data_IF_366582657127
#
_entry.id   IF_366582657127
#
_cell.length_a   1.000
_cell.length_b   1.000
_cell.length_c   1.000
_cell.angle_alpha   90.00
_cell.angle_beta   90.00
_cell.angle_gamma   90.00
#
_symmetry.space_group_name_H-M   'P 1'
#
loop_
_entity.id
_entity.type
_entity.pdbx_description
1 polymer ?
#
# COMPACT_ATOMS: atom_id res chain seq x y z
N UNK A 1 -20.45 -3.62 2.40
CA UNK A 1 -20.40 -2.05 2.08
C UNK A 1 -21.53 -1.88 3.54
N UNK A 2 -20.94 -0.95 3.84
CA UNK A 2 -22.15 -0.28 4.96
C UNK A 2 -23.41 0.35 4.64
N UNK A 3 -24.40 0.19 5.49
CA UNK A 3 -25.51 0.53 4.63
C UNK A 3 -25.69 1.79 4.20
N UNK A 4 -25.15 2.64 4.98
CA UNK A 4 -24.78 4.26 4.43
C UNK A 4 -24.33 4.33 3.01
N UNK A 5 -23.09 3.66 2.74
CA UNK A 5 -22.46 3.63 1.73
C UNK A 5 -23.31 3.42 0.39
N UNK A 6 -24.06 2.38 0.93
CA UNK A 6 -25.03 1.63 -0.13
C UNK A 6 -26.12 3.07 -0.69
N UNK A 7 -26.56 3.87 0.68
CA UNK A 7 -28.07 4.67 0.74
C UNK A 7 -27.17 5.34 -0.36
N UNK A 8 -25.63 6.20 0.16
CA UNK A 8 -25.19 7.35 -0.77
C UNK A 8 -25.18 7.21 -1.63
N UNK A 9 -24.40 6.17 -2.21
CA UNK A 9 -24.59 5.60 -3.99
C UNK A 9 -25.80 5.62 -4.51
N UNK A 10 -26.82 5.09 -3.80
CA UNK A 10 -28.07 5.03 -4.14
C UNK A 10 -28.18 6.55 -4.81
N UNK A 11 -28.22 7.24 -3.90
CA UNK A 11 -28.78 8.87 -3.49
C UNK A 11 -28.53 9.38 -4.91
N UNK A 12 -26.82 9.31 -5.30
CA UNK A 12 -26.35 10.09 -6.17
C UNK A 12 -26.72 9.29 -7.54
N UNK A 13 -26.87 8.40 -7.55
CA UNK A 13 -27.21 7.58 -8.85
C UNK A 13 -28.42 8.12 -9.21
N UNK A 14 -29.85 8.45 -8.51
CA UNK A 14 -31.12 8.74 -8.37
C UNK A 14 -31.00 10.77 -8.67
N UNK A 15 -29.79 11.16 -8.25
CA UNK A 15 -29.63 12.72 -8.78
C UNK A 15 -28.87 12.59 -10.06
N UNK A 16 -28.48 11.64 -10.32
CA UNK A 16 -27.80 11.57 -12.10
C UNK A 16 -28.97 11.33 -12.60
N UNK A 17 -30.29 10.78 -12.38
CA UNK A 17 -31.45 10.03 -13.45
C UNK A 17 -31.82 11.37 -13.65
N UNK A 18 -32.14 12.27 -12.59
CA UNK A 18 -33.34 13.53 -11.90
C UNK A 18 -32.30 14.79 -13.36
N UNK A 19 -31.36 14.70 -13.20
CA UNK A 19 -30.58 15.57 -14.32
C UNK A 19 -30.58 15.35 -15.31
N UNK A 20 -30.36 14.46 -15.35
CA UNK A 20 -30.88 13.96 -17.21
C UNK A 20 -32.41 14.31 -17.40
N UNK A 21 -33.31 14.05 -17.09
CA UNK A 21 -34.40 14.34 -17.19
C UNK A 21 -34.39 15.34 -17.45
N UNK A 22 -34.10 16.36 -16.37
CA UNK A 22 -34.05 18.10 -16.42
C UNK A 22 -33.25 18.38 -17.75
N UNK A 23 -32.44 18.18 -18.38
CA UNK A 23 -31.41 18.61 -19.08
C UNK A 23 -32.47 18.52 -20.27
N UNK A 24 -32.88 17.14 -20.76
CA UNK A 24 -33.69 17.01 -21.94
C UNK A 24 -34.94 17.53 -21.72
N UNK A 25 -35.73 17.86 -21.08
CA UNK A 25 -37.18 18.36 -21.04
C UNK A 25 -37.50 20.16 -20.70
N UNK A 26 -35.81 20.60 -20.46
CA UNK A 26 -36.36 21.56 -19.72
C UNK A 26 -35.89 22.64 -20.40
N UNK A 27 -36.05 23.97 -20.83
CA UNK A 27 -35.34 24.90 -21.21
C UNK A 27 -34.39 25.54 -19.99
N UNK A 28 -33.55 25.19 -20.21
CA UNK A 28 -32.92 26.19 -18.88
C UNK A 28 -31.79 27.22 -19.48
N UNK A 29 -31.75 28.03 -18.42
CA UNK A 29 -30.13 28.82 -19.06
C UNK A 29 -29.12 28.70 -18.80
N UNK A 30 -27.70 28.92 -19.41
CA UNK A 30 -26.45 28.53 -19.68
C UNK A 30 -26.14 28.38 -18.11
N UNK A 31 -26.18 29.67 -17.87
CA UNK A 31 -25.83 29.48 -15.93
C UNK A 31 -25.75 28.52 -15.30
N UNK A 32 -27.15 28.07 -14.71
CA UNK A 32 -27.58 26.80 -14.56
C UNK A 32 -27.30 25.54 -15.34
N UNK A 33 -27.09 25.45 -16.37
CA UNK A 33 -26.52 24.33 -17.08
C UNK A 33 -25.17 23.87 -16.58
N UNK A 34 -24.53 25.04 -16.98
CA UNK A 34 -23.14 25.11 -16.68
C UNK A 34 -22.71 24.69 -15.09
N UNK A 35 -23.44 25.26 -14.48
CA UNK A 35 -23.26 24.38 -12.53
C UNK A 35 -23.71 23.34 -12.39
N UNK A 36 -24.81 22.77 -13.10
CA UNK A 36 -25.40 21.42 -12.89
C UNK A 36 -24.07 20.62 -13.46
N UNK A 37 -23.87 20.61 -14.29
CA UNK A 37 -22.36 20.24 -14.99
C UNK A 37 -21.54 19.73 -14.35
N UNK A 38 -21.04 20.81 -13.81
CA UNK A 38 -20.16 20.69 -12.84
C UNK A 38 -20.33 19.51 -11.35
N UNK A 39 -21.61 20.21 -11.01
CA UNK A 39 -22.33 19.48 -9.67
C UNK A 39 -22.37 17.59 -10.30
N UNK A 40 -22.57 17.59 -11.71
CA UNK A 40 -22.89 15.93 -12.28
C UNK A 40 -20.97 15.33 -12.40
N UNK A 41 -19.88 16.25 -12.67
CA UNK A 41 -18.71 15.85 -12.86
C UNK A 41 -18.51 15.71 -11.60
N UNK A 42 -18.52 16.12 -10.36
CA UNK A 42 -17.59 16.21 -8.98
C UNK A 42 -18.68 15.03 -8.69
N UNK A 43 -19.55 15.16 -9.12
CA UNK A 43 -20.41 13.50 -8.01
C UNK A 43 -20.18 12.22 -8.53
N UNK A 44 -20.09 12.12 -9.61
CA UNK A 44 -19.30 10.78 -10.82
C UNK A 44 -17.71 10.67 -9.92
N UNK A 45 -17.09 11.79 -9.78
CA UNK A 45 -15.63 11.59 -8.69
C UNK A 45 -15.83 10.71 -7.88
N UNK A 46 -17.19 11.58 -6.98
CA UNK A 46 -17.17 11.29 -5.58
C UNK A 46 -17.87 9.66 -5.82
N UNK A 47 -18.56 9.01 -6.91
CA UNK A 47 -19.30 7.89 -6.92
C UNK A 47 -18.35 6.98 -7.25
N UNK A 48 -17.26 7.21 -7.92
CA UNK A 48 -16.20 6.31 -8.62
C UNK A 48 -14.98 6.22 -6.72
N UNK A 49 -14.81 7.39 -6.56
CA UNK A 49 -14.40 7.32 -4.97
C UNK A 49 -14.78 6.23 -4.05
N UNK A 50 -15.94 6.70 -4.10
CA UNK A 50 -16.90 6.18 -2.88
C UNK A 50 -17.06 4.45 -3.01
N UNK A 51 -17.11 4.32 -4.41
CA UNK A 51 -17.44 2.72 -4.85
C UNK A 51 -15.90 1.58 -4.42
N UNK A 52 -14.64 2.55 -4.87
CA UNK A 52 -13.46 2.08 -4.57
C UNK A 52 -13.47 1.90 -2.79
N UNK A 53 -13.24 2.68 -2.36
CA UNK A 53 -12.82 2.86 -0.92
C UNK A 53 -13.65 1.94 -0.09
N UNK A 54 -15.27 1.45 -0.32
CA UNK A 54 -16.26 1.18 0.53
C UNK A 54 -16.65 1.90 1.79
N UNK A 55 -16.49 2.89 2.08
CA UNK A 55 -17.07 3.72 3.08
C UNK A 55 -17.15 5.10 2.45
N UNK A 56 -17.80 6.30 3.68
CA UNK A 56 -18.04 7.46 3.42
C UNK A 56 -17.62 7.90 4.44
N UNK A 57 -16.51 7.55 4.73
CA UNK A 57 -16.25 7.77 6.04
C UNK A 57 -14.45 8.64 5.30
N UNK A 58 -14.10 10.04 5.46
CA UNK A 58 -13.12 10.61 5.24
C UNK A 58 -11.98 10.38 6.13
N UNK A 59 -12.36 9.95 7.58
CA UNK A 59 -10.93 9.43 8.82
C UNK A 59 -10.24 8.29 8.10
N UNK A 60 -8.69 9.24 8.12
CA UNK A 60 -7.77 8.20 6.81
C UNK A 60 -7.74 6.87 7.24
N UNK A 61 -7.31 6.25 6.41
CA UNK A 61 -7.09 4.54 6.35
C UNK A 61 -5.79 4.59 6.85
N UNK A 62 -5.32 3.20 7.40
CA UNK A 62 -4.02 3.11 7.91
C UNK A 62 -3.87 2.10 6.53
N UNK A 63 -3.00 2.37 5.52
CA UNK A 63 -2.37 1.61 4.43
C UNK A 63 -1.01 0.59 4.84
N UNK A 64 -0.88 -0.23 4.40
CA UNK A 64 0.75 -0.75 4.78
C UNK A 64 1.74 -0.30 3.47
N UNK A 65 2.46 0.51 3.88
CA UNK A 65 3.36 0.98 3.04
C UNK A 65 4.71 0.43 3.18
N UNK A 66 5.09 -0.39 1.71
CA UNK A 66 6.48 -0.73 1.43
C UNK A 66 8.13 -0.25 1.67
N UNK A 67 8.33 -0.74 2.73
CA UNK A 67 9.40 -0.34 3.15
C UNK A 67 10.89 -0.48 2.27
N UNK A 68 11.73 0.49 2.18
CA UNK A 68 12.76 0.37 0.99
C UNK A 68 13.42 -0.97 1.09
N UNK A 69 13.82 -2.03 1.96
CA UNK A 69 13.93 -3.06 1.99
C UNK A 69 12.90 -4.02 0.64
N UNK A 70 12.21 -3.93 0.95
CA UNK A 70 11.16 -4.58 0.53
C UNK A 70 10.63 -4.08 -0.99
N UNK A 71 11.07 -2.76 -1.68
CA UNK A 71 11.31 -2.33 -2.46
C UNK A 71 12.56 -2.82 -3.19
N UNK A 72 13.69 -2.68 -2.38
CA UNK A 72 14.95 -3.33 -2.82
C UNK A 72 15.01 -4.37 -3.58
N UNK A 73 14.17 -5.60 -2.59
CA UNK A 73 14.22 -6.95 -2.78
C UNK A 73 13.69 -7.73 -3.80
N UNK A 74 12.16 -6.43 -5.07
CA UNK A 74 11.47 -6.50 -5.26
C UNK A 74 12.19 -6.35 -6.55
N UNK A 75 12.52 -4.95 -6.71
CA UNK A 75 13.16 -4.18 -8.20
C UNK A 75 14.34 -4.75 -7.88
N UNK A 76 15.12 -5.53 -7.26
CA UNK A 76 16.34 -6.19 -7.59
C UNK A 76 17.51 -4.99 -7.31
N UNK A 77 17.28 -3.88 -6.58
CA UNK A 77 18.41 -2.76 -5.93
C UNK A 77 19.17 -3.66 -5.58
N UNK A 78 20.30 -2.76 -4.73
CA UNK A 78 21.54 -2.78 -3.97
C UNK A 78 20.54 -2.30 -2.37
N UNK A 79 20.90 -2.71 -1.47
CA UNK A 79 20.92 -2.33 -0.20
C UNK A 79 21.84 -2.30 0.78
N UNK A 80 22.23 -1.08 1.71
CA UNK A 80 23.67 -1.16 1.83
C UNK A 80 22.74 -0.82 3.57
N UNK A 81 22.84 -1.18 4.42
CA UNK A 81 22.43 -1.86 5.93
C UNK A 81 23.69 -0.62 6.80
N UNK A 82 23.66 0.34 7.11
CA UNK A 82 24.79 0.83 7.43
C UNK A 82 24.59 0.87 9.53
N UNK A 83 25.90 0.25 10.25
CA UNK A 83 25.88 0.26 11.40
C UNK A 83 24.82 -0.99 12.46
N UNK A 84 24.87 -2.12 11.16
CA UNK A 84 24.09 -3.14 11.78
C UNK A 84 24.19 -3.46 13.10
N UNK A 85 25.14 -3.49 13.66
CA UNK A 85 25.69 -3.96 14.88
C UNK A 85 25.02 -2.99 16.32
N UNK A 86 24.69 -1.42 15.64
CA UNK A 86 23.66 -0.47 16.82
C UNK A 86 22.23 -1.05 17.22
N UNK A 87 21.97 -2.37 15.88
CA UNK A 87 20.77 -3.02 16.03
C UNK A 87 20.25 -3.54 16.99
N UNK A 88 18.85 -4.57 17.70
CA UNK A 88 19.00 -5.06 18.46
C UNK A 88 19.40 -6.60 17.32
N UNK A 89 19.89 -7.07 17.90
CA UNK A 89 20.04 -8.94 17.43
C UNK A 89 18.93 -9.56 16.83
N UNK A 90 17.75 -9.06 17.59
CA UNK A 90 16.43 -9.70 16.75
C UNK A 90 15.74 -9.29 15.94
N UNK A 91 16.11 -8.22 15.70
CA UNK A 91 16.09 -7.31 14.12
C UNK A 91 16.60 -7.53 13.42
N UNK A 92 17.71 -7.80 13.17
CA UNK A 92 18.80 -8.55 12.20
C UNK A 92 18.17 -9.86 11.84
N UNK A 93 17.93 -10.77 12.88
CA UNK A 93 17.18 -12.14 13.01
C UNK A 93 16.13 -12.32 11.99
N UNK A 94 15.29 -11.38 11.59
CA UNK A 94 14.19 -11.02 10.90
C UNK A 94 14.76 -11.25 9.88
N UNK A 95 16.07 -11.21 9.30
CA UNK A 95 16.79 -10.92 7.81
C UNK A 95 17.08 -12.67 7.80
N UNK A 96 17.56 -13.32 8.50
CA UNK A 96 17.93 -14.32 8.94
C UNK A 96 17.37 -15.74 7.52
N UNK A 97 16.04 -16.04 7.50
CA UNK A 97 15.28 -16.59 6.45
C UNK A 97 15.35 -16.09 5.14
N UNK A 98 15.99 -15.04 4.79
CA UNK A 98 16.13 -14.15 3.53
C UNK A 98 17.38 -14.30 2.83
N UNK A 99 18.44 -14.67 4.02
CA UNK A 99 19.93 -14.59 3.45
C UNK A 99 20.21 -16.39 3.65
N UNK A 100 19.45 -17.47 4.04
CA UNK A 100 19.29 -18.99 3.21
C UNK A 100 19.53 -18.84 1.84
N UNK A 101 19.85 -20.25 1.32
CA UNK A 101 20.01 -20.48 -0.20
C UNK A 101 18.20 -20.06 -0.61
N UNK A 102 18.04 -19.66 -1.68
CA UNK A 102 16.61 -19.25 -2.09
C UNK A 102 16.12 -19.03 -0.92
N UNK A 103 16.16 -18.22 0.21
CA UNK A 103 15.97 -18.11 1.36
C UNK A 103 14.26 -16.55 0.61
N UNK A 104 13.69 -16.29 1.72
CA UNK A 104 12.08 -15.65 1.07
C UNK A 104 12.03 -14.53 2.71
N UNK A 105 11.55 -13.53 2.09
CA UNK A 105 11.20 -12.59 3.17
C UNK A 105 9.54 -13.07 3.68
N UNK A 106 8.91 -13.58 4.66
CA UNK A 106 7.82 -13.33 5.18
C UNK A 106 7.75 -11.93 6.02
N UNK A 107 6.17 -11.26 5.89
CA UNK A 107 6.12 -9.99 6.32
C UNK A 107 4.62 -10.19 6.97
N UNK A 108 4.52 -11.32 8.31
CA UNK A 108 3.31 -11.18 8.62
C UNK A 108 2.59 -10.03 9.38
N UNK A 109 3.37 -9.10 9.29
CA UNK A 109 2.67 -7.90 9.61
C UNK A 109 1.66 -6.84 9.02
N UNK A 110 1.79 -7.20 7.35
CA UNK A 110 1.01 -6.91 6.48
C UNK A 110 -0.64 -7.85 6.59
N UNK A 111 -0.40 -8.65 7.26
CA UNK A 111 -1.56 -9.63 7.11
C UNK A 111 -1.30 -10.44 5.85
N UNK A 112 -2.73 -11.33 5.72
CA UNK A 112 -2.77 -12.30 4.82
C UNK A 112 -3.41 -11.70 3.76
N UNK A 113 -2.41 -12.04 2.41
CA UNK A 113 -3.05 -11.56 1.20
C UNK A 113 -4.48 -12.07 0.90
N UNK A 114 -4.93 -11.64 -0.56
CA UNK A 114 -6.37 -12.08 -1.16
C UNK A 114 -6.40 -13.38 -1.04
N UNK A 115 -5.52 -14.10 -0.72
CA UNK A 115 -5.16 -15.86 -1.32
C UNK A 115 -5.21 -16.02 0.08
N UNK A 116 -5.50 -15.30 0.74
CA UNK A 116 -5.48 -16.00 2.54
C UNK A 116 -4.45 -16.61 2.92
N UNK A 117 -3.01 -16.37 2.66
CA UNK A 117 -1.54 -16.82 2.44
C UNK A 117 -0.84 -15.95 3.16
N UNK A 118 0.18 -15.87 4.24
CA UNK A 118 0.84 -15.21 4.56
C UNK A 118 1.71 -14.63 3.18
N UNK A 119 2.23 -13.33 3.65
CA UNK A 119 2.72 -12.37 2.41
C UNK A 119 4.22 -12.97 2.15
N UNK A 120 4.96 -13.59 1.50
CA UNK A 120 6.43 -13.41 1.03
C UNK A 120 6.89 -13.31 -0.04
N UNK A 121 8.05 -12.46 0.05
CA UNK A 121 8.68 -11.83 -0.74
C UNK A 121 9.72 -12.29 -1.38
N UNK A 122 9.77 -12.74 -2.52
CA UNK A 122 11.53 -13.78 -3.04
C UNK A 122 11.90 -12.47 -3.80
N UNK A 123 13.07 -12.52 -2.92
CA UNK A 123 14.64 -11.23 -3.66
C UNK A 123 14.85 -11.57 -5.35
N UNK A 124 14.74 -10.11 -6.15
CA UNK A 124 15.16 -10.42 -7.52
C UNK A 124 16.32 -11.07 -7.53
N UNK A 125 16.38 -11.52 -8.51
CA UNK A 125 18.06 -11.97 -8.78
C UNK A 125 18.91 -11.35 -8.92
N UNK A 126 18.83 -9.93 -9.06
CA UNK A 126 19.96 -8.63 -8.94
C UNK A 126 19.73 -8.29 -7.86
N UNK A 127 19.09 -8.69 -6.61
CA UNK A 127 19.77 -7.98 -5.64
C UNK A 127 20.13 -8.34 -4.66
N UNK A 128 21.32 -7.32 -3.87
CA UNK A 128 22.35 -7.44 -3.26
C UNK A 128 22.47 -6.88 -1.65
N UNK A 129 22.72 -7.84 -0.68
CA UNK A 129 22.40 -6.84 0.43
C UNK A 129 24.13 -6.72 1.03
N UNK A 130 24.04 -5.53 1.12
CA UNK A 130 25.78 -4.91 2.73
C UNK A 130 25.47 -4.61 3.64
N UNK A 131 26.16 -5.10 4.86
CA UNK A 131 26.02 -5.10 6.28
C UNK A 131 27.46 -4.26 6.42
N UNK A 132 27.19 -3.05 6.92
CA UNK A 132 28.85 -2.29 7.43
C UNK A 132 28.15 -2.26 8.98
N UNK A 133 29.64 -2.51 9.67
CA UNK A 133 29.77 -2.36 11.48
C UNK A 133 31.01 -2.25 11.43
N UNK A 134 31.15 -0.99 13.34
CA UNK A 134 31.94 -0.93 13.53
C UNK A 134 32.45 -1.53 14.84
N UNK A 135 33.40 -2.47 14.63
CA UNK A 135 33.86 -3.81 15.48
C UNK A 135 34.08 -3.27 17.28
N UNK A 136 33.95 -2.09 17.31
CA UNK A 136 33.89 -1.21 18.72
C UNK A 136 33.06 -1.61 19.50
N UNK A 137 32.04 -1.14 18.49
CA UNK A 137 30.32 -1.20 18.96
C UNK A 137 29.89 -2.56 19.30
N UNK A 138 30.68 -3.82 19.34
CA UNK A 138 29.75 -5.47 19.22
C UNK A 138 30.07 -5.93 17.98
N UNK A 139 29.35 -7.15 18.31
CA UNK A 139 29.20 -7.87 16.51
C UNK A 139 27.82 -7.90 16.75
N UNK A 140 27.64 -8.51 15.44
CA UNK A 140 26.38 -8.95 14.75
C UNK A 140 26.04 -10.72 15.48
N UNK A 141 25.06 -11.47 15.32
CA UNK A 141 24.75 -12.53 16.08
C UNK A 141 25.41 -13.58 14.85
N UNK A 142 26.00 -14.56 15.80
CA UNK A 142 26.61 -15.89 15.14
C UNK A 142 25.41 -16.41 13.91
N UNK A 143 24.13 -16.49 13.90
CA UNK A 143 23.97 -16.80 12.98
C UNK A 143 23.72 -15.75 11.57
N UNK A 144 23.89 -14.50 11.84
CA UNK A 144 23.85 -13.84 10.45
C UNK A 144 25.87 -13.90 9.96
N UNK A 145 26.52 -13.91 10.85
CA UNK A 145 27.61 -14.23 10.06
C UNK A 145 28.02 -15.35 9.61
N UNK A 146 27.51 -16.40 9.98
CA UNK A 146 27.57 -17.72 9.02
C UNK A 146 26.81 -17.75 8.10
N UNK A 147 25.67 -16.70 7.50
CA UNK A 147 24.87 -16.44 6.11
C UNK A 147 25.79 -15.66 5.57
N UNK A 148 27.03 -14.52 6.10
CA UNK A 148 27.48 -14.08 5.01
C UNK A 148 28.76 -14.08 4.58
N UNK A 149 29.43 -13.08 3.81
CA UNK A 149 30.15 -13.48 3.52
C UNK A 149 31.48 -11.87 4.45
N UNK A 150 32.62 -12.13 5.30
CA UNK A 150 32.70 -10.99 5.84
C UNK A 150 34.51 -10.74 5.87
#
# INVERSE_FOLDING_TARGET
>A
MKEETALFVKKLENLHSIWRVLCDNVTISENIRQFVLKLEEEGRVLLTAVKKEGTLNAGGKFEWVDSVLVKCLQDGHWLVIDNVNLCSPAVLDRLNALLEPNGTLAISERGVGEDGKMIEIKPHKNFRLFLTMDPKNGEISRAMRNRGVE
#
